data_IF_961206816922
#
_entry.id   IF_961206816922
#
_cell.length_a   1.000
_cell.length_b   1.000
_cell.length_c   1.000
_cell.angle_alpha   90.00
_cell.angle_beta   90.00
_cell.angle_gamma   90.00
#
_symmetry.space_group_name_H-M   'P 1'
#
loop_
_entity.id
_entity.type
_entity.pdbx_description
1 polymer ?
#
# COMPACT_ATOMS: atom_id res chain seq x y z
N UNK A 1 21.96 -16.59 24.82
CA UNK A 1 21.80 -17.24 23.34
C UNK A 1 20.81 -15.72 22.43
N UNK A 2 21.78 -15.13 21.81
CA UNK A 2 21.06 -13.93 20.90
C UNK A 2 19.95 -14.36 20.10
N UNK A 3 18.51 -14.06 20.48
CA UNK A 3 17.47 -13.95 19.48
C UNK A 3 18.04 -12.82 18.33
N UNK A 4 18.73 -13.72 17.15
CA UNK A 4 19.04 -12.99 15.87
C UNK A 4 17.35 -13.13 14.91
N UNK A 5 16.45 -12.37 15.42
CA UNK A 5 15.36 -12.66 14.84
C UNK A 5 15.83 -12.23 13.30
N UNK A 6 15.72 -13.73 12.03
CA UNK A 6 15.56 -12.91 10.92
C UNK A 6 14.65 -12.10 10.16
N UNK A 7 15.20 -11.36 9.89
CA UNK A 7 14.05 -9.73 9.04
C UNK A 7 14.64 -10.13 7.68
N UNK A 8 13.28 -10.89 6.92
CA UNK A 8 13.36 -10.60 5.26
C UNK A 8 12.77 -9.33 5.01
N UNK A 9 13.56 -8.29 4.19
CA UNK A 9 13.27 -7.36 3.61
C UNK A 9 12.50 -7.59 2.21
N UNK A 10 10.83 -7.17 2.61
CA UNK A 10 10.18 -7.52 0.90
C UNK A 10 10.00 -6.00 0.76
N UNK A 11 9.74 -5.92 -0.95
CA UNK A 11 9.33 -4.82 -1.29
C UNK A 11 8.00 -4.92 -1.30
N UNK A 12 7.28 -3.79 -0.29
CA UNK A 12 5.89 -3.77 -0.88
C UNK A 12 5.24 -2.91 -1.86
N UNK A 13 6.02 -2.54 -2.55
CA UNK A 13 5.53 -1.56 -4.10
C UNK A 13 5.44 -2.98 -5.26
N UNK A 14 6.46 -4.26 -5.20
CA UNK A 14 6.31 -5.01 -6.09
C UNK A 14 4.57 -5.92 -5.25
N UNK A 15 4.74 -5.83 -4.22
CA UNK A 15 3.65 -6.98 -4.26
C UNK A 15 2.27 -5.78 -4.64
N UNK A 16 2.29 -4.87 -4.19
CA UNK A 16 1.37 -3.95 -4.60
C UNK A 16 1.32 -4.17 -6.28
N UNK A 17 2.10 -3.71 -7.23
CA UNK A 17 2.35 -4.13 -8.45
C UNK A 17 1.83 -5.59 -9.24
N UNK A 18 2.50 -6.64 -8.09
CA UNK A 18 1.64 -8.10 -8.82
C UNK A 18 0.02 -8.03 -8.41
N UNK A 19 0.14 -7.15 -7.28
CA UNK A 19 -2.00 -7.62 -7.55
C UNK A 19 -2.46 -6.51 -8.07
N UNK A 20 -1.74 -5.59 -9.16
CA UNK A 20 -2.46 -4.13 -9.93
C UNK A 20 -2.90 -3.19 -9.26
N UNK A 21 -2.23 -2.97 -8.28
CA UNK A 21 -2.29 -1.17 -7.81
C UNK A 21 -1.85 -0.32 -8.56
N UNK A 22 -0.70 -0.94 -9.46
CA UNK A 22 -0.50 0.26 -10.70
C UNK A 22 -1.07 0.79 -11.22
N UNK A 23 -1.17 2.40 -11.43
CA UNK A 23 -1.88 3.16 -12.15
C UNK A 23 -3.23 2.72 -12.12
N UNK A 24 -3.73 2.64 -10.77
CA UNK A 24 -4.83 2.18 -10.52
C UNK A 24 -5.96 3.41 -9.50
N UNK A 25 -6.54 3.54 -10.08
CA UNK A 25 -7.34 4.71 -10.19
C UNK A 25 -9.22 4.31 -9.80
N UNK A 26 -9.30 4.34 -8.06
CA UNK A 26 -10.24 4.44 -7.61
C UNK A 26 -11.41 5.67 -6.97
N UNK A 27 -12.40 6.19 -7.69
CA UNK A 27 -13.02 7.36 -7.30
C UNK A 27 -11.83 8.44 -7.94
N UNK A 28 -11.68 9.73 -6.61
CA UNK A 28 -10.93 10.90 -6.74
C UNK A 28 -9.73 10.25 -6.36
N UNK A 29 -9.60 9.00 -5.93
CA UNK A 29 -7.43 8.41 -5.18
C UNK A 29 -7.48 7.52 -6.43
N UNK A 30 -6.06 7.55 -6.94
CA UNK A 30 -5.36 6.44 -7.61
C UNK A 30 -3.74 6.48 -6.98
N UNK A 31 -3.36 5.27 -7.74
CA UNK A 31 -1.95 5.50 -7.81
C UNK A 31 -0.75 5.83 -8.51
N UNK A 32 0.24 5.94 -8.59
CA UNK A 32 1.56 6.84 -9.85
C UNK A 32 2.07 5.84 -11.11
N UNK A 33 1.55 6.07 -12.05
CA UNK A 33 1.67 5.68 -13.13
C UNK A 33 2.79 4.27 -12.91
N UNK A 34 4.10 5.07 -12.87
CA UNK A 34 5.43 4.03 -12.52
C UNK A 34 5.77 3.34 -10.89
N UNK A 35 4.79 3.86 -10.17
CA UNK A 35 5.37 3.20 -8.78
C UNK A 35 3.91 2.96 -7.99
N UNK A 36 3.69 2.00 -7.08
CA UNK A 36 2.11 1.37 -6.97
C UNK A 36 1.91 1.83 -5.74
N UNK A 37 3.25 2.20 -4.83
CA UNK A 37 3.40 3.06 -3.18
C UNK A 37 2.79 4.08 -3.42
N UNK A 38 2.85 5.27 -4.63
CA UNK A 38 2.44 6.23 -4.51
C UNK A 38 0.85 6.68 -4.66
N UNK A 39 0.80 7.21 -3.73
CA UNK A 39 -1.13 7.61 -4.10
C UNK A 39 -1.07 9.00 -4.50
N UNK A 40 -2.14 9.19 -5.51
CA UNK A 40 -1.96 10.45 -5.87
C UNK A 40 -3.96 10.57 -5.78
N UNK A 41 -3.70 11.95 -5.10
CA UNK A 41 -4.87 12.33 -4.95
C UNK A 41 -5.65 13.45 -6.01
N UNK A 42 -6.78 13.00 -6.70
CA UNK A 42 -7.36 13.88 -7.11
C UNK A 42 -8.64 14.61 -7.38
N UNK A 43 -8.74 15.06 -5.80
CA UNK A 43 -9.27 16.13 -5.46
C UNK A 43 -10.42 15.15 -4.42
N UNK A 44 -9.97 14.15 -3.76
CA UNK A 44 -10.56 13.18 -3.05
C UNK A 44 -10.41 14.05 -1.61
N UNK A 45 -10.93 12.85 -0.37
CA UNK A 45 -10.91 13.39 0.85
C UNK A 45 -9.79 12.98 1.46
N UNK A 46 -9.62 13.18 2.76
CA UNK A 46 -8.68 12.30 3.77
C UNK A 46 -9.26 10.59 4.02
N UNK A 47 -10.42 10.91 4.03
CA UNK A 47 -10.77 9.88 4.15
C UNK A 47 -11.25 8.86 2.95
N UNK A 48 -10.77 9.26 1.75
CA UNK A 48 -11.02 8.12 0.40
C UNK A 48 -9.56 8.09 -0.02
N UNK A 49 -9.11 8.69 0.48
CA UNK A 49 -7.25 8.30 0.39
C UNK A 49 -7.08 7.33 1.66
N UNK A 50 -7.35 7.17 3.00
CA UNK A 50 -7.18 6.12 3.74
C UNK A 50 -7.60 5.14 2.99
N UNK A 51 -9.29 5.04 3.02
CA UNK A 51 -10.11 3.64 2.63
C UNK A 51 -9.40 3.52 1.18
N UNK A 52 -8.54 3.68 0.49
CA UNK A 52 -7.72 3.18 -0.57
C UNK A 52 -6.69 2.52 0.00
N UNK A 53 -6.06 3.06 0.86
CA UNK A 53 -4.59 2.73 1.51
C UNK A 53 -4.78 1.54 2.11
N UNK A 54 -5.91 1.49 3.25
CA UNK A 54 -6.53 0.45 3.94
C UNK A 54 -7.20 -0.97 3.01
N UNK A 55 -7.62 -0.40 1.59
CA UNK A 55 -8.15 -1.29 0.61
C UNK A 55 -6.50 -2.03 0.02
N UNK A 56 -5.37 -0.88 -0.49
CA UNK A 56 -4.05 -1.82 -0.48
C UNK A 56 -3.40 -2.57 0.31
N UNK A 57 -3.56 -2.39 1.63
CA UNK A 57 -3.44 -3.08 2.92
C UNK A 57 -4.01 -4.73 3.12
N UNK A 58 -5.51 -4.24 2.81
CA UNK A 58 -6.23 -6.00 3.19
C UNK A 58 -5.68 -6.69 1.49
N UNK A 59 -6.00 -6.11 0.46
CA UNK A 59 -5.38 -7.04 -0.73
C UNK A 59 -4.09 -7.80 0.03
N UNK A 60 -3.18 -7.09 0.30
CA UNK A 60 -1.76 -7.55 0.34
C UNK A 60 -1.82 -8.45 1.62
N UNK A 61 -2.54 -8.56 2.07
CA UNK A 61 -2.30 -8.93 3.79
C UNK A 61 -3.09 -10.47 3.05
N UNK A 62 -4.60 -10.31 2.57
CA UNK A 62 -4.90 -11.45 2.06
C UNK A 62 -4.24 -12.23 0.99
N UNK A 63 -3.47 -12.03 -0.04
CA UNK A 63 -2.87 -12.45 -1.24
C UNK A 63 -1.58 -13.13 -0.63
N UNK A 64 -1.10 -12.49 0.23
CA UNK A 64 0.43 -12.71 0.90
C UNK A 64 0.57 -12.89 2.49
N UNK A 65 -0.26 -12.67 2.83
CA UNK A 65 0.02 -13.02 4.45
C UNK A 65 0.48 -11.99 5.43
N UNK A 66 0.80 -10.70 4.80
CA UNK A 66 1.71 -9.68 5.10
C UNK A 66 0.85 -8.68 5.43
N UNK A 67 0.96 -7.91 6.79
CA UNK A 67 0.37 -6.64 7.05
C UNK A 67 1.38 -5.35 6.76
N UNK A 68 0.61 -4.51 5.63
CA UNK A 68 1.47 -3.41 5.89
C UNK A 68 1.04 -1.82 6.43
N UNK A 69 2.80 -1.73 6.93
CA UNK A 69 2.60 -0.58 8.10
C UNK A 69 2.55 0.82 7.20
N UNK A 70 1.90 2.01 7.34
CA UNK A 70 1.91 3.17 6.83
C UNK A 70 2.87 4.14 7.45
N UNK A 71 3.77 4.84 6.53
CA UNK A 71 4.92 5.31 6.46
C UNK A 71 4.40 6.68 6.60
N UNK A 72 3.24 7.28 6.05
CA UNK A 72 2.67 8.41 6.37
C UNK A 72 1.69 8.20 7.73
N UNK A 73 2.12 9.22 8.38
CA UNK A 73 1.17 9.98 9.25
C UNK A 73 -0.22 10.53 9.08
N UNK A 74 -1.28 9.67 10.00
CA UNK A 74 -2.42 9.93 9.65
C UNK A 74 -2.72 10.65 10.97
N UNK A 75 -3.38 12.25 11.00
CA UNK A 75 -3.65 12.93 11.60
C UNK A 75 -5.62 12.84 12.37
#
# INVERSE_FOLDING_TARGET
MGNDSFQLKVPAGRLLEELGWKDKKIGNVGTFERHALVIINYGGTGREIYEFSEMMREDVKKNFGIDLEYEVRII
#
